data_IF_976142495084
#
_entry.id   IF_976142495084
#
_cell.length_a   1.000
_cell.length_b   1.000
_cell.length_c   1.000
_cell.angle_alpha   90.00
_cell.angle_beta   90.00
_cell.angle_gamma   90.00
#
_symmetry.space_group_name_H-M   'P 1'
#
loop_
_entity.id
_entity.type
_entity.pdbx_description
1 polymer ?
#
# COMPACT_ATOMS: atom_id res chain seq x y z
N UNK A 1 -29.25 16.72 4.13
CA UNK A 1 -29.74 15.86 3.42
C UNK A 1 -28.25 15.62 3.06
N UNK A 2 -27.72 14.34 3.76
CA UNK A 2 -26.36 14.22 4.74
C UNK A 2 -24.97 14.34 3.49
N UNK A 3 -24.12 15.23 3.77
CA UNK A 3 -22.50 15.29 3.66
C UNK A 3 -21.65 14.64 4.93
N UNK A 4 -21.66 13.54 5.11
CA UNK A 4 -20.17 12.84 5.78
C UNK A 4 -19.73 11.41 5.52
N UNK A 5 -19.66 11.09 3.98
CA UNK A 5 -18.50 10.17 4.18
C UNK A 5 -17.39 10.24 3.32
N UNK A 6 -16.57 11.46 3.94
CA UNK A 6 -14.97 11.22 3.55
C UNK A 6 -14.49 11.57 5.35
N UNK A 7 -14.40 10.14 5.60
CA UNK A 7 -13.39 9.67 6.68
C UNK A 7 -12.73 8.60 5.74
N UNK A 8 -11.49 9.56 4.83
CA UNK A 8 -10.78 8.76 4.09
C UNK A 8 -9.22 8.59 4.77
N UNK A 9 -8.80 7.38 5.59
CA UNK A 9 -7.34 7.50 5.97
C UNK A 9 -7.36 8.23 7.89
N UNK A 10 -7.87 7.38 8.49
CA UNK A 10 -7.32 7.69 9.94
C UNK A 10 -5.58 7.45 10.17
N UNK A 11 -4.93 7.97 9.76
CA UNK A 11 -3.45 7.59 9.87
C UNK A 11 -2.87 7.73 11.45
N UNK A 12 -3.59 6.53 12.01
CA UNK A 12 -3.19 6.42 13.71
C UNK A 12 -1.90 7.00 14.70
N UNK A 13 -0.86 7.44 13.42
CA UNK A 13 0.74 8.29 14.23
C UNK A 13 1.40 8.57 12.74
N UNK A 14 2.19 9.99 13.23
CA UNK A 14 2.84 10.11 11.79
C UNK A 14 3.83 9.12 11.69
N UNK A 15 3.92 8.88 10.27
CA UNK A 15 5.37 8.13 9.94
C UNK A 15 6.51 8.79 10.11
N UNK A 16 7.97 8.48 11.23
CA UNK A 16 8.68 9.50 11.22
C UNK A 16 9.88 9.02 9.81
N UNK A 17 9.49 7.82 9.31
CA UNK A 17 10.31 7.93 7.98
C UNK A 17 10.03 8.54 6.86
N UNK A 18 10.82 9.27 5.95
CA UNK A 18 10.34 9.50 4.45
C UNK A 18 10.13 8.50 3.59
N UNK A 19 11.30 7.34 3.56
CA UNK A 19 11.02 6.58 2.93
C UNK A 19 10.01 5.41 2.95
N UNK A 20 9.45 5.22 4.51
CA UNK A 20 8.13 4.75 4.24
C UNK A 20 7.19 5.78 3.94
N UNK A 21 7.07 6.87 4.46
CA UNK A 21 5.80 7.97 3.77
C UNK A 21 5.85 7.81 2.26
N UNK A 22 6.93 7.49 1.28
CA UNK A 22 7.04 7.93 0.04
C UNK A 22 6.60 6.31 -0.28
N UNK A 23 6.81 5.21 0.19
CA UNK A 23 5.82 4.12 -0.05
C UNK A 23 4.46 4.09 0.34
N UNK A 24 3.74 4.34 1.78
CA UNK A 24 3.18 4.70 1.56
C UNK A 24 2.25 5.31 1.15
N UNK A 25 2.18 6.75 0.50
CA UNK A 25 1.95 7.85 -0.37
C UNK A 25 1.74 7.18 -2.12
N UNK A 26 2.80 5.86 -2.28
CA UNK A 26 2.73 5.25 -3.84
C UNK A 26 1.58 4.51 -3.58
N UNK A 27 1.80 3.45 -2.65
CA UNK A 27 1.06 2.30 -2.89
C UNK A 27 -0.32 2.81 -2.18
N UNK A 28 -0.92 3.88 -0.91
CA UNK A 28 -2.14 4.44 -0.55
C UNK A 28 -2.54 5.22 -1.07
N UNK A 29 -2.32 6.20 -1.74
CA UNK A 29 -2.89 7.00 -2.73
C UNK A 29 -4.14 7.18 -3.55
N UNK A 30 -4.20 5.52 -3.60
CA UNK A 30 -5.43 4.95 -4.34
C UNK A 30 -6.32 3.60 -3.86
N UNK A 31 -5.91 3.32 -2.67
CA UNK A 31 -6.89 2.19 -2.95
C UNK A 31 -8.41 2.87 -2.53
N UNK A 32 -9.23 2.36 -3.53
CA UNK A 32 -10.69 2.70 -3.70
C UNK A 32 -11.26 1.59 -3.39
N UNK A 33 -11.12 0.37 -3.78
CA UNK A 33 -11.40 -0.89 -3.36
C UNK A 33 -10.78 -1.59 -1.85
N UNK A 34 -11.53 -2.42 -1.46
CA UNK A 34 -10.57 -3.18 -0.19
C UNK A 34 -9.81 -2.94 0.78
N UNK A 35 -9.00 -3.07 1.24
CA UNK A 35 -8.43 -3.11 2.54
C UNK A 35 -6.75 -3.20 2.43
N UNK A 36 -5.90 -1.96 2.48
CA UNK A 36 -4.69 -2.79 2.37
C UNK A 36 -4.03 -2.57 3.93
N UNK A 37 -3.43 -3.09 4.68
CA UNK A 37 -2.76 -2.93 6.21
C UNK A 37 -1.14 -3.26 5.40
N UNK A 38 -0.17 -2.17 5.85
CA UNK A 38 1.13 -2.15 5.42
C UNK A 38 1.80 -1.90 6.94
N UNK A 39 2.63 -3.09 6.94
CA UNK A 39 3.10 -2.86 8.39
C UNK A 39 4.80 -2.90 8.40
N UNK A 40 5.52 -2.01 9.36
CA UNK A 40 7.10 -2.45 9.24
C UNK A 40 7.19 -3.29 10.14
N UNK A 41 8.71 -3.89 10.02
CA UNK A 41 9.17 -4.40 11.57
C UNK A 41 9.51 -3.26 12.85
N UNK A 42 9.23 -2.25 12.61
CA UNK A 42 9.36 -1.21 13.56
C UNK A 42 7.88 -0.90 14.03
N UNK A 43 7.14 -2.31 14.51
CA UNK A 43 5.70 -1.95 14.82
C UNK A 43 4.75 -1.20 14.39
N UNK A 44 5.08 -0.24 13.46
CA UNK A 44 4.45 1.24 12.89
C UNK A 44 2.90 0.23 11.70
N UNK A 45 1.77 -0.51 11.96
CA UNK A 45 0.84 -0.52 11.22
C UNK A 45 -0.22 0.55 10.65
N UNK A 46 -0.14 0.60 9.52
CA UNK A 46 -1.21 1.78 9.06
C UNK A 46 -2.47 1.05 8.11
N UNK A 47 -3.46 1.39 7.79
CA UNK A 47 -4.36 0.41 7.19
C UNK A 47 -5.65 1.48 6.40
N UNK A 48 -5.52 1.29 5.06
CA UNK A 48 -6.02 1.75 4.18
C UNK A 48 -7.12 1.25 4.25
N UNK A 49 -8.54 1.72 3.71
CA UNK A 49 -9.18 1.33 3.94
C UNK A 49 -10.00 2.28 2.06
N UNK A 50 -10.38 1.50 1.14
CA UNK A 50 -11.50 1.94 0.29
C UNK A 50 -12.78 2.31 0.45
N UNK A 51 -13.43 2.64 -0.27
CA UNK A 51 -15.19 3.09 -0.40
C UNK A 51 -15.88 1.97 -0.72
N UNK A 52 -15.33 1.16 -1.76
CA UNK A 52 -15.57 0.11 -2.65
C UNK A 52 -15.16 -0.87 -1.68
N UNK A 53 -16.43 -2.53 -1.99
CA UNK A 53 -15.86 -3.70 -1.88
C UNK A 53 -14.90 -4.01 -1.91
N UNK A 54 -14.25 -4.88 -2.08
CA UNK A 54 -12.73 -5.66 -1.78
C UNK A 54 -11.56 -6.61 -0.95
N UNK A 55 -10.94 -7.39 -1.40
CA UNK A 55 -10.19 -8.13 -0.60
C UNK A 55 -9.14 -7.22 0.44
N UNK A 56 -9.15 -8.06 1.33
CA UNK A 56 -8.17 -7.28 2.35
C UNK A 56 -6.86 -8.00 2.37
N UNK A 57 -5.67 -7.43 2.35
CA UNK A 57 -4.20 -7.62 2.07
C UNK A 57 -3.36 -6.87 3.19
N UNK A 58 -2.26 -7.70 3.09
CA UNK A 58 -1.34 -7.47 4.09
C UNK A 58 -0.03 -7.37 3.58
N UNK A 59 0.62 -5.91 3.76
CA UNK A 59 2.06 -5.81 3.26
C UNK A 59 2.63 -5.55 4.53
N UNK A 60 4.31 -6.17 3.94
CA UNK A 60 4.80 -6.32 5.90
C UNK A 60 6.22 -5.68 4.65
N UNK A 61 6.91 -5.07 5.11
CA UNK A 61 8.27 -4.24 5.12
C UNK A 61 9.12 -4.45 6.24
N UNK A 62 9.94 -4.86 5.32
CA UNK A 62 11.31 -5.20 6.44
C UNK A 62 12.50 -4.20 5.79
N UNK A 63 12.60 -4.16 4.75
CA UNK A 63 13.39 -3.41 4.16
C UNK A 63 13.45 -1.64 4.01
N UNK A 64 12.57 -0.74 3.97
CA UNK A 64 12.17 0.31 3.81
C UNK A 64 12.80 1.32 2.83
N UNK A 65 14.18 1.63 3.47
CA UNK A 65 15.09 2.37 1.90
C UNK A 65 15.04 1.53 0.50
N UNK A 66 15.81 0.37 1.02
CA UNK A 66 15.86 -0.61 -0.39
C UNK A 66 14.37 -0.79 -1.39
N UNK A 67 13.35 -0.72 -0.73
CA UNK A 67 12.15 -0.83 -1.37
C UNK A 67 11.94 0.10 -2.00
N UNK A 68 12.08 1.03 -1.12
CA UNK A 68 11.70 2.60 -2.15
C UNK A 68 12.81 2.91 -2.98
N UNK A 69 13.99 2.76 -2.95
CA UNK A 69 14.96 2.70 -4.20
C UNK A 69 14.86 2.37 -5.14
N UNK A 70 14.32 0.64 -5.12
CA UNK A 70 13.92 -0.02 -6.39
C UNK A 70 12.75 0.26 -6.87
N UNK A 71 12.01 0.86 -6.14
CA UNK A 71 10.50 1.09 -6.77
C UNK A 71 10.77 2.79 -7.46
N UNK A 72 11.75 3.61 -7.03
CA UNK A 72 11.74 4.92 -7.82
C UNK A 72 12.61 4.16 -8.87
N UNK A 73 13.63 3.17 -8.75
CA UNK A 73 14.45 3.26 -9.78
C UNK A 73 13.66 2.76 -11.21
N UNK A 74 12.99 1.36 -10.76
CA UNK A 74 12.37 0.29 -11.71
C UNK A 74 10.49 0.72 -11.48
N UNK A 75 10.26 1.05 -11.03
CA UNK A 75 8.71 1.05 -10.50
C UNK A 75 8.30 -0.48 -9.83
N UNK A 76 7.28 -0.58 -10.91
CA UNK A 76 6.49 -2.21 -10.49
C UNK A 76 7.25 -3.41 -10.66
N UNK A 77 8.26 -3.73 -11.76
CA UNK A 77 9.21 -4.24 -11.79
C UNK A 77 10.34 -4.06 -10.28
N UNK A 78 10.86 -2.98 -9.67
CA UNK A 78 11.25 -2.69 -8.55
C UNK A 78 10.68 -3.16 -7.39
N UNK A 79 9.05 -3.14 -7.42
CA UNK A 79 8.56 -3.57 -6.10
C UNK A 79 8.44 -4.96 -6.19
N UNK A 80 8.56 -5.90 -7.24
CA UNK A 80 8.34 -7.39 -7.68
C UNK A 80 9.65 -7.61 -7.05
N UNK A 81 11.36 -7.45 -7.74
CA UNK A 81 12.41 -7.81 -7.34
C UNK A 81 12.72 -7.59 -5.85
N UNK A 82 11.76 -6.51 -5.46
CA UNK A 82 11.90 -6.22 -3.64
C UNK A 82 11.60 -7.29 -3.19
N UNK A 83 10.59 -7.78 -3.36
CA UNK A 83 9.62 -8.98 -2.76
C UNK A 83 10.78 -10.30 -3.01
N UNK A 84 11.28 -10.43 -4.33
CA UNK A 84 12.18 -11.78 -4.36
C UNK A 84 13.54 -11.63 -3.17
N UNK A 85 13.66 -10.20 -3.28
CA UNK A 85 15.00 -9.57 -2.16
C UNK A 85 14.69 -9.90 -0.99
N UNK A 86 13.59 -9.97 -0.26
CA UNK A 86 13.19 -9.93 1.23
C UNK A 86 13.20 -8.84 1.54
N UNK A 87 13.32 -7.75 1.01
CA UNK A 87 12.87 -6.45 1.52
C UNK A 87 11.26 -6.06 2.02
N UNK A 88 10.53 -6.64 1.46
CA UNK A 88 8.97 -6.93 2.22
C UNK A 88 8.84 -7.79 2.13
N UNK A 89 7.40 -8.44 2.27
CA UNK A 89 6.80 -10.03 2.34
C UNK A 89 5.26 -9.31 2.34
N UNK A 90 4.16 -10.71 2.16
CA UNK A 90 3.06 -11.19 2.22
C UNK A 90 2.54 -11.97 3.10
N UNK A 91 1.68 -12.30 4.09
CA UNK A 91 0.97 -13.29 4.14
C UNK A 91 0.03 -14.18 3.38
N UNK A 92 -0.64 -13.09 2.38
CA UNK A 92 -1.32 -13.49 1.73
C UNK A 92 -0.77 -13.09 0.00
N UNK A 93 0.39 -13.20 -0.19
CA UNK A 93 0.62 -12.54 -1.76
C UNK A 93 -0.74 -12.62 -2.95
N UNK A 94 -1.09 -13.17 -2.96
CA UNK A 94 -2.51 -13.50 -3.96
C UNK A 94 -3.26 -12.45 -3.46
N UNK A 95 -3.75 -12.27 -2.31
CA UNK A 95 -4.77 -11.31 -1.94
C UNK A 95 -3.94 -9.85 -2.21
N UNK A 96 -3.37 -9.92 -1.70
CA UNK A 96 -2.03 -8.72 -2.19
C UNK A 96 -1.77 -8.05 -3.61
N UNK A 97 -1.86 -8.82 -4.89
CA UNK A 97 -1.74 -8.71 -5.71
C UNK A 97 -2.91 -8.43 -6.39
N UNK A 98 -3.76 -9.22 -6.33
CA UNK A 98 -5.17 -8.88 -6.35
C UNK A 98 -5.76 -7.71 -6.24
N UNK A 99 -5.79 -7.22 -5.04
CA UNK A 99 -6.16 -6.05 -4.26
C UNK A 99 -5.12 -4.80 -4.87
N UNK A 100 -3.67 -4.90 -5.67
CA UNK A 100 -3.57 -3.74 -6.46
C UNK A 100 -4.11 -3.97 -7.45
N UNK A 101 -4.56 -4.94 -8.28
CA UNK A 101 -4.80 -4.97 -9.15
C UNK A 101 -6.33 -4.45 -9.62
N UNK A 102 -6.97 -4.47 -9.19
CA UNK A 102 -8.33 -4.02 -8.73
C UNK A 102 -8.19 -2.28 -8.79
N UNK A 103 -7.52 -2.16 -7.96
CA UNK A 103 -6.91 -0.07 -7.54
C UNK A 103 -6.33 -0.04 -8.68
N UNK A 104 -5.66 -0.37 -9.53
CA UNK A 104 -5.01 -0.10 -10.82
C UNK A 104 -6.09 -0.23 -11.90
N UNK A 105 -6.96 -1.12 -12.23
CA UNK A 105 -8.40 -0.60 -13.23
C UNK A 105 -9.43 0.61 -12.62
N UNK A 106 -9.35 0.79 -11.51
CA UNK A 106 -10.03 1.66 -11.08
C UNK A 106 -8.82 2.98 -11.22
N UNK A 107 -8.27 3.19 -11.31
CA UNK A 107 -7.19 4.63 -11.98
C UNK A 107 -6.90 4.44 -13.32
N UNK A 108 -6.83 3.18 -14.13
CA UNK A 108 -6.51 3.32 -15.20
C UNK A 108 -8.59 3.49 -16.11
N UNK A 109 -9.27 4.01 -15.21
CA UNK A 109 -10.89 4.29 -15.76
C UNK A 109 -11.12 5.18 -15.79
N UNK A 110 -10.02 6.32 -14.89
CA UNK A 110 -10.42 7.90 -14.35
C UNK A 110 -9.46 9.10 -15.35
N UNK A 111 -8.58 8.53 -16.30
CA UNK A 111 -7.81 9.00 -16.64
C UNK A 111 -8.30 9.30 -18.30
#
# INVERSE_FOLDING_TARGET
MSLEQTEICALRKPLRSRALRYIFETLCGNVAAGQLTVSTSAEEQQIFRGALPGPAAKLLIDRPLRLSLRVLARGDIGFAESFVAGDWRSPDLAALLELLLINDEYLSDRI
#
